data_IF_549782401671
#
_entry.id   IF_549782401671
#
_cell.length_a   1.000
_cell.length_b   1.000
_cell.length_c   1.000
_cell.angle_alpha   90.00
_cell.angle_beta   90.00
_cell.angle_gamma   90.00
#
_symmetry.space_group_name_H-M   'P 1'
#
loop_
_entity.id
_entity.type
_entity.pdbx_description
1 polymer ?
#
# COMPACT_ATOMS: atom_id res chain seq x y z
N UNK A 1 18.25 -8.22 -1.03
CA UNK A 1 16.66 -8.24 -0.11
C UNK A 1 15.80 -8.20 -1.49
N UNK A 2 16.62 -8.14 -2.61
CA UNK A 2 16.01 -7.58 -4.21
C UNK A 2 16.80 -8.08 -5.21
N UNK A 3 16.92 -9.61 -4.64
CA UNK A 3 17.98 -10.33 -6.27
C UNK A 3 17.01 -10.57 -7.38
N UNK A 4 17.40 -10.93 -8.35
CA UNK A 4 16.35 -11.13 -9.89
C UNK A 4 16.25 -12.61 -9.11
N UNK A 5 16.40 -13.61 -8.72
CA UNK A 5 16.12 -15.18 -8.40
C UNK A 5 14.63 -14.49 -6.85
N UNK A 6 15.04 -13.21 -6.18
CA UNK A 6 13.68 -13.21 -5.22
C UNK A 6 12.53 -12.49 -5.92
N UNK A 7 12.87 -11.38 -7.09
CA UNK A 7 11.74 -10.83 -8.04
C UNK A 7 11.28 -11.62 -8.43
N UNK A 8 11.56 -12.75 -9.32
CA UNK A 8 11.53 -13.81 -10.35
C UNK A 8 10.29 -14.66 -9.32
N UNK A 9 10.25 -14.58 -8.18
CA UNK A 9 9.88 -16.00 -7.11
C UNK A 9 8.79 -15.37 -6.71
N UNK A 10 8.78 -13.92 -7.06
CA UNK A 10 7.21 -13.40 -6.59
C UNK A 10 6.05 -13.69 -8.18
N UNK A 11 6.86 -13.98 -9.56
CA UNK A 11 5.56 -13.92 -10.38
C UNK A 11 4.28 -15.07 -9.87
N UNK A 12 4.30 -16.46 -9.15
CA UNK A 12 3.33 -16.76 -8.75
C UNK A 12 2.07 -15.86 -8.31
N UNK A 13 2.50 -15.30 -6.94
CA UNK A 13 1.94 -14.44 -6.52
C UNK A 13 1.45 -13.57 -6.79
N UNK A 14 1.90 -12.76 -7.71
CA UNK A 14 1.47 -11.54 -8.32
C UNK A 14 0.49 -11.91 -9.48
N UNK A 15 0.45 -13.04 -9.51
CA UNK A 15 -0.88 -13.43 -10.71
C UNK A 15 -1.91 -13.89 -10.24
N UNK A 16 -1.78 -14.68 -8.81
CA UNK A 16 -2.71 -14.73 -7.69
C UNK A 16 -3.46 -13.81 -7.36
N UNK A 17 -2.30 -12.72 -6.99
CA UNK A 17 -3.45 -11.49 -6.66
C UNK A 17 -3.70 -10.88 -7.74
N UNK A 18 -3.52 -10.70 -8.75
CA UNK A 18 -3.99 -10.41 -10.59
C UNK A 18 -5.08 -10.89 -10.32
N UNK A 19 -6.11 -12.23 -10.11
CA UNK A 19 -6.73 -12.91 -10.75
C UNK A 19 -7.74 -12.44 -9.05
N UNK A 20 -7.18 -12.19 -7.56
CA UNK A 20 -7.88 -12.02 -6.58
C UNK A 20 -8.71 -10.51 -7.06
N UNK A 21 -8.02 -9.45 -7.42
CA UNK A 21 -8.44 -8.35 -7.63
C UNK A 21 -9.04 -8.47 -8.92
N UNK A 22 -9.22 -9.12 -9.52
CA UNK A 22 -10.00 -9.01 -11.11
C UNK A 22 -11.02 -9.82 -10.93
N UNK A 23 -11.38 -10.72 -9.58
CA UNK A 23 -12.63 -11.71 -9.69
C UNK A 23 -13.86 -11.41 -9.44
N UNK A 24 -13.79 -9.67 -9.58
CA UNK A 24 -15.04 -9.25 -9.37
C UNK A 24 -15.69 -8.37 -10.53
N UNK A 25 -14.88 -8.87 -11.17
CA UNK A 25 -15.14 -8.14 -12.58
C UNK A 25 -16.05 -9.06 -13.50
N UNK A 26 -17.08 -8.35 -13.69
CA UNK A 26 -18.26 -9.11 -14.92
C UNK A 26 -17.92 -9.18 -16.16
N UNK A 27 -17.87 -10.29 -17.06
CA UNK A 27 -17.39 -10.07 -18.41
C UNK A 27 -18.54 -9.51 -19.41
N UNK A 28 -18.24 -8.41 -19.73
CA UNK A 28 -18.76 -6.96 -20.61
C UNK A 28 -19.62 -5.95 -19.91
N UNK A 29 -18.83 -5.72 -18.59
CA UNK A 29 -19.08 -4.42 -17.82
C UNK A 29 -17.71 -3.79 -18.36
N UNK A 30 -17.26 -2.80 -17.79
CA UNK A 30 -16.73 -1.73 -18.14
C UNK A 30 -16.22 -1.37 -16.61
N UNK A 31 -14.85 -1.30 -16.57
CA UNK A 31 -14.54 -0.97 -14.89
C UNK A 31 -13.50 -0.22 -15.31
N UNK A 32 -12.71 0.15 -14.07
CA UNK A 32 -12.05 1.19 -13.87
C UNK A 32 -10.14 0.32 -13.83
N UNK A 33 -9.35 0.46 -14.57
CA UNK A 33 -8.28 -0.89 -14.44
C UNK A 33 -7.18 -0.35 -13.87
N UNK A 34 -7.19 0.61 -13.37
CA UNK A 34 -6.28 1.95 -12.37
C UNK A 34 -6.46 1.79 -10.89
N UNK A 35 -7.85 2.02 -10.68
CA UNK A 35 -8.26 1.74 -9.39
C UNK A 35 -8.67 0.49 -8.82
N UNK A 36 -9.21 -0.44 -9.76
CA UNK A 36 -9.12 -1.93 -9.74
C UNK A 36 -8.17 -3.15 -9.57
N UNK A 37 -7.09 -2.46 -10.23
CA UNK A 37 -5.92 -3.29 -10.31
C UNK A 37 -4.65 -2.62 -9.82
N UNK A 38 -4.41 -1.71 -10.94
CA UNK A 38 -3.02 -1.04 -10.98
C UNK A 38 -2.58 0.05 -9.68
N UNK A 39 -3.37 -0.20 -8.92
CA UNK A 39 -3.17 0.83 -7.75
C UNK A 39 -2.76 0.04 -6.34
N UNK A 40 -3.86 -1.07 -6.28
CA UNK A 40 -4.10 -2.07 -5.09
C UNK A 40 -2.98 -2.74 -5.10
N UNK A 41 -2.64 -3.47 -6.24
CA UNK A 41 -1.63 -4.83 -6.59
C UNK A 41 -0.20 -4.58 -5.70
N UNK A 42 0.40 -3.76 -6.55
CA UNK A 42 1.86 -2.84 -5.71
C UNK A 42 1.77 -3.29 -4.64
N UNK A 43 0.74 -2.38 -3.83
CA UNK A 43 0.36 -2.27 -2.80
C UNK A 43 0.10 -3.48 -1.48
N UNK A 44 -0.36 -4.11 -1.99
CA UNK A 44 -0.42 -5.68 -1.63
C UNK A 44 1.01 -6.08 -1.05
N UNK A 45 1.32 -6.24 -2.94
CA UNK A 45 2.82 -6.45 -2.47
C UNK A 45 3.86 -6.61 -1.75
N UNK A 46 4.13 -5.19 -1.32
CA UNK A 46 4.92 -4.49 -0.61
C UNK A 46 4.38 -4.91 0.86
N UNK A 47 3.31 -4.93 1.07
CA UNK A 47 2.72 -5.03 2.59
C UNK A 47 3.16 -7.01 2.77
N UNK A 48 2.86 -7.69 1.72
CA UNK A 48 3.60 -9.11 2.27
C UNK A 48 4.98 -9.12 2.11
N UNK A 49 5.98 -8.32 1.30
CA UNK A 49 7.54 -8.45 1.51
C UNK A 49 7.42 -7.49 2.62
N UNK A 50 7.21 -6.60 3.34
CA UNK A 50 7.28 -6.74 4.63
C UNK A 50 6.90 -7.28 5.68
N UNK A 51 6.22 -8.51 5.64
CA UNK A 51 5.65 -9.24 6.69
C UNK A 51 4.07 -8.81 7.08
N UNK A 52 3.73 -7.76 6.38
CA UNK A 52 1.98 -7.54 6.96
C UNK A 52 1.11 -8.46 6.82
N UNK A 53 0.54 -9.35 7.86
CA UNK A 53 -0.86 -10.03 8.27
C UNK A 53 -1.84 -9.62 7.18
N UNK A 54 -2.25 -11.12 6.79
CA UNK A 54 -3.46 -10.91 5.79
C UNK A 54 -4.07 -9.94 6.26
N UNK A 55 -4.77 -10.16 7.34
CA UNK A 55 -5.93 -9.42 7.83
C UNK A 55 -5.37 -8.25 8.11
N UNK A 56 -4.39 -7.37 7.85
CA UNK A 56 -4.62 -6.15 8.55
C UNK A 56 -3.86 -5.28 6.75
N UNK A 57 -3.82 -5.98 5.92
CA UNK A 57 -3.35 -5.19 4.64
C UNK A 57 -4.62 -4.23 4.05
N UNK A 58 -5.56 -4.31 4.44
CA UNK A 58 -6.63 -3.73 3.99
C UNK A 58 -6.11 -2.31 4.70
N UNK A 59 -5.75 -1.57 6.31
CA UNK A 59 -5.30 -0.47 6.31
C UNK A 59 -4.12 -0.12 6.41
N UNK A 60 -3.33 -1.26 5.59
CA UNK A 60 -1.95 -0.69 5.52
C UNK A 60 -2.36 0.16 3.80
N UNK A 61 -2.94 -0.93 3.06
CA UNK A 61 -3.37 -0.11 1.65
C UNK A 61 -3.72 1.34 2.23
N UNK A 62 -5.21 1.28 2.82
CA UNK A 62 -5.50 3.21 3.15
C UNK A 62 -4.34 3.75 3.35
N UNK A 63 -3.63 3.62 4.29
CA UNK A 63 -3.15 4.43 4.80
C UNK A 63 -1.49 4.50 3.47
N UNK A 64 -1.43 3.51 3.25
CA UNK A 64 -0.27 3.78 1.69
C UNK A 64 -1.32 4.54 0.69
N UNK A 65 -2.48 4.12 0.11
CA UNK A 65 -3.13 5.06 -1.16
C UNK A 65 -3.02 6.31 -0.52
N UNK A 66 -3.68 6.63 0.67
CA UNK A 66 -4.12 7.89 1.28
C UNK A 66 -2.67 9.12 0.92
N UNK A 67 -1.11 8.39 1.42
CA UNK A 67 -0.16 8.64 1.08
C UNK A 67 0.23 9.10 -0.82
N UNK A 68 0.27 8.08 -1.28
CA UNK A 68 0.07 8.50 -2.68
C UNK A 68 -0.71 9.05 -3.55
N UNK A 69 -1.76 9.44 -2.94
CA UNK A 69 -2.70 10.68 -3.78
C UNK A 69 -2.64 11.76 -3.46
N UNK A 70 -1.45 11.93 -1.91
CA UNK A 70 -1.56 13.43 -1.38
C UNK A 70 -0.02 13.83 -1.80
N UNK A 71 0.84 12.85 -3.04
CA UNK A 71 2.29 13.09 -3.34
C UNK A 71 2.96 14.66 -3.51
N UNK A 72 1.69 15.17 -3.85
CA UNK A 72 1.95 17.41 -3.78
C UNK A 72 2.16 17.70 -2.45
N UNK A 73 1.95 17.46 -1.37
CA UNK A 73 2.19 17.38 0.15
C UNK A 73 3.60 17.13 0.41
N UNK A 74 4.00 16.60 -0.37
CA UNK A 74 5.97 17.23 -0.02
C UNK A 74 6.84 18.12 -0.89
N UNK A 75 5.77 19.17 -1.34
CA UNK A 75 6.03 20.08 -2.32
C UNK A 75 6.46 21.16 -1.56
N UNK A 76 7.45 22.09 -1.86
CA UNK A 76 7.84 23.48 -0.49
C UNK A 76 7.13 24.05 -1.10
N UNK A 77 5.68 24.25 -2.03
CA UNK A 77 5.10 25.08 -2.79
C UNK A 77 4.55 26.44 -1.59
N UNK A 78 3.47 27.28 -1.67
CA UNK A 78 3.01 28.18 -1.17
C UNK A 78 2.32 27.43 -0.02
N UNK A 79 2.31 28.04 1.32
CA UNK A 79 1.60 27.44 2.44
C UNK A 79 0.41 27.94 2.36
N UNK A 80 -0.49 27.44 1.69
CA UNK A 80 -2.16 27.36 1.85
C UNK A 80 -2.61 26.58 3.11
N UNK A 81 -4.07 27.44 3.72
CA UNK A 81 -4.60 26.35 4.74
C UNK A 81 -4.96 24.79 4.60
N UNK A 82 -5.36 25.17 2.83
CA UNK A 82 -6.04 23.69 2.21
C UNK A 82 -4.33 22.78 2.31
N UNK A 83 -3.22 23.60 1.59
CA UNK A 83 -2.63 22.46 1.36
C UNK A 83 -1.74 22.37 3.48
N UNK A 84 -2.04 23.00 4.29
CA UNK A 84 -1.31 22.45 6.41
C UNK A 84 -3.13 21.68 5.80
N UNK A 85 -4.37 21.69 6.25
CA UNK A 85 -4.71 20.44 5.79
C UNK A 85 -4.04 18.99 5.53
N UNK A 86 -4.07 18.79 4.22
CA UNK A 86 -3.64 18.30 3.51
C UNK A 86 -2.45 17.59 4.16
N UNK A 87 -1.46 18.01 5.03
CA UNK A 87 -0.13 17.63 5.17
C UNK A 87 -0.33 17.02 6.45
N UNK A 88 -1.45 17.91 7.24
CA UNK A 88 -2.15 17.17 9.00
C UNK A 88 -2.59 16.21 8.27
N UNK A 89 -3.22 15.75 7.52
CA UNK A 89 -4.15 14.63 7.23
C UNK A 89 -2.75 13.38 6.97
N UNK A 90 -1.63 14.06 5.86
CA UNK A 90 -0.70 12.92 5.75
C UNK A 90 0.27 12.44 6.56
N UNK A 91 0.17 13.52 7.99
CA UNK A 91 0.91 13.13 8.86
C UNK A 91 0.32 11.82 9.93
N UNK A 92 -1.03 12.13 9.85
CA UNK A 92 -1.78 11.22 10.70
C UNK A 92 -1.50 9.98 9.81
N UNK A 93 -1.46 9.43 8.82
CA UNK A 93 -0.94 8.75 8.36
C UNK A 93 -0.12 7.85 8.10
N UNK A 94 1.25 8.43 8.07
CA UNK A 94 2.52 8.42 8.28
C UNK A 94 2.42 7.89 9.76
N UNK A 95 2.12 8.34 10.77
CA UNK A 95 2.13 8.22 12.31
C UNK A 95 1.16 6.80 12.15
N UNK A 96 -0.11 6.75 11.94
CA UNK A 96 -0.94 5.06 11.92
C UNK A 96 0.57 4.01 11.27
N UNK A 97 0.86 4.52 9.78
CA UNK A 97 1.96 3.46 9.19
C UNK A 97 3.18 3.18 10.05
N UNK A 98 3.51 4.17 10.54
CA UNK A 98 5.25 4.12 11.60
C UNK A 98 4.65 3.04 12.81
N UNK A 99 3.95 4.16 13.71
CA UNK A 99 3.41 3.48 14.78
C UNK A 99 3.27 1.22 14.28
N UNK A 100 2.25 1.43 13.39
CA UNK A 100 2.06 -0.07 12.92
C UNK A 100 3.31 -1.30 12.67
N UNK A 101 4.26 -0.46 12.13
CA UNK A 101 5.49 -1.32 11.27
C UNK A 101 5.85 -1.08 12.43
N UNK A 102 6.42 -0.45 13.55
CA UNK A 102 7.49 -0.89 14.96
C UNK A 102 6.72 -1.54 15.72
N UNK A 103 5.52 -2.01 15.72
CA UNK A 103 4.99 -2.65 16.88
C UNK A 103 5.38 -4.24 15.82
N UNK A 104 4.94 -4.34 14.49
CA UNK A 104 5.25 -5.70 13.79
C UNK A 104 6.41 -5.68 13.95
N UNK A 105 7.65 -4.62 14.06
CA UNK A 105 9.53 -4.97 13.86
C UNK A 105 9.42 -5.78 15.75
N UNK A 106 9.08 -5.07 16.59
CA UNK A 106 9.25 -5.12 17.84
C UNK A 106 8.49 -6.80 17.84
N UNK A 107 7.34 -7.21 17.79
CA UNK A 107 6.61 -8.79 17.54
C UNK A 107 7.77 -9.80 16.89
N UNK A 108 8.30 -9.18 15.51
CA UNK A 108 9.26 -9.86 14.57
C UNK A 108 10.83 -10.35 15.78
N UNK A 109 11.15 -9.16 16.30
CA UNK A 109 12.39 -9.56 17.40
C UNK A 109 12.28 -10.54 18.46
N UNK A 110 10.73 -10.10 18.91
CA UNK A 110 10.73 -11.53 20.00
C UNK A 110 10.43 -12.91 18.92
N UNK A 111 9.46 -13.18 18.15
CA UNK A 111 9.62 -14.47 17.28
C UNK A 111 9.25 -14.14 16.12
N UNK A 112 10.88 -14.58 15.87
CA UNK A 112 11.51 -14.67 14.58
C UNK A 112 10.76 -15.56 13.50
#
# INVERSE_FOLDING_TARGET
VFTRGMVAALEPRIKELTLELLAGTEPGSSFDLVEELAHPLPVIVIAELLGVPSSDRHLFREWVSKLLANNQSFSTGEDTPELRAQRALTFEQIENLSGYLREHVESRRVTP
#
